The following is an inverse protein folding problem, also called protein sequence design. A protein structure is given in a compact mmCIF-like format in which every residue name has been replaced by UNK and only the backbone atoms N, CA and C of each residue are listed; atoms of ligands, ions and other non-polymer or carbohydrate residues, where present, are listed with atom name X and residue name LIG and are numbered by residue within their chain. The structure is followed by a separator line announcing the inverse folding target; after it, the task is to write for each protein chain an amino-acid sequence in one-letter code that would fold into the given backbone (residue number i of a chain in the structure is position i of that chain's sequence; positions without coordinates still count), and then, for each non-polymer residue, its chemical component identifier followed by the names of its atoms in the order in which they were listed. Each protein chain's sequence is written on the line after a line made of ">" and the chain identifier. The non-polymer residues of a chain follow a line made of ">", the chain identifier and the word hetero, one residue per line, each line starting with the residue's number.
data_IF_209990100192
#
_entry.id   IF_209990100192
#
_cell.length_a   1.000
_cell.length_b   1.000
_cell.length_c   1.000
_cell.angle_alpha   90.00
_cell.angle_beta   90.00
_cell.angle_gamma   90.00
#
_symmetry.space_group_name_H-M   'P 1'
#
loop_
_entity.id
_entity.type
_entity.pdbx_description
1 polymer ?
#
# COMPACT_ATOMS: atom_id res chain seq x y z
N UNK A 1 48.69 -7.87 -5.97
CA UNK A 1 47.52 -8.52 -6.73
C UNK A 1 46.18 -9.02 -5.49
N UNK A 2 45.85 -7.78 -5.16
CA UNK A 2 44.53 -7.42 -5.44
C UNK A 2 43.88 -8.36 -5.80
N UNK A 3 42.35 -8.64 -4.88
CA UNK A 3 41.80 -7.34 -4.39
C UNK A 3 40.88 -7.83 -3.31
N UNK A 4 41.22 -7.74 -1.52
CA UNK A 4 40.09 -7.93 -0.86
C UNK A 4 39.38 -6.64 -0.51
N UNK A 5 38.46 -6.11 -0.86
CA UNK A 5 37.31 -4.83 -0.78
C UNK A 5 36.37 -5.37 -1.51
N UNK A 6 35.27 -6.19 -0.97
CA UNK A 6 33.94 -5.84 -1.13
C UNK A 6 33.59 -5.27 0.24
N UNK A 7 33.71 -3.88 0.02
CA UNK A 7 33.06 -3.00 1.36
C UNK A 7 32.35 -1.81 0.10
N UNK A 8 31.17 -1.56 -0.09
CA UNK A 8 29.99 -1.80 0.89
C UNK A 8 28.50 -2.10 0.36
N UNK A 9 27.75 -2.78 0.67
CA UNK A 9 26.63 -2.74 0.36
C UNK A 9 25.58 -1.42 1.01
N UNK A 10 25.36 -0.76 0.11
CA UNK A 10 24.70 0.40 0.93
C UNK A 10 23.24 0.05 1.96
N UNK A 11 23.77 0.30 2.66
CA UNK A 11 23.31 0.10 4.01
C UNK A 11 21.90 -0.60 4.54
N UNK A 12 21.00 -1.07 3.79
CA UNK A 12 19.99 -1.26 3.48
C UNK A 12 18.96 -1.99 2.80
N UNK A 13 19.57 -2.61 1.53
CA UNK A 13 18.88 -3.90 1.67
C UNK A 13 19.02 -5.02 2.80
N UNK A 14 17.65 -5.32 3.03
CA UNK A 14 17.40 -6.71 3.87
C UNK A 14 17.52 -7.43 3.01
N UNK A 15 18.66 -8.36 3.65
CA UNK A 15 18.64 -9.87 2.81
C UNK A 15 17.72 -10.66 3.43
N UNK A 16 17.51 -11.60 2.65
CA UNK A 16 16.19 -12.69 2.99
C UNK A 16 16.87 -13.43 4.66
N UNK A 17 18.19 -13.51 5.21
CA UNK A 17 18.88 -14.07 6.16
C UNK A 17 18.28 -12.88 7.48
N UNK A 18 17.66 -11.95 7.30
CA UNK A 18 17.45 -10.58 8.11
C UNK A 18 15.84 -10.49 7.68
N UNK A 19 15.02 -11.42 7.51
CA UNK A 19 13.63 -11.32 7.71
C UNK A 19 12.98 -11.02 9.02
N UNK A 20 13.41 -11.49 9.80
CA UNK A 20 13.09 -11.11 11.49
C UNK A 20 13.09 -9.17 11.81
N UNK A 21 14.13 -8.83 10.72
CA UNK A 21 13.87 -6.97 10.70
C UNK A 21 12.34 -6.66 10.18
N UNK A 22 11.54 -7.36 9.46
CA UNK A 22 10.39 -6.93 9.00
C UNK A 22 9.45 -7.51 10.62
N UNK A 23 9.36 -8.31 11.24
CA UNK A 23 8.87 -8.66 12.55
C UNK A 23 9.72 -7.31 13.75
N UNK A 24 10.34 -6.62 13.32
CA UNK A 24 11.02 -6.00 15.06
C UNK A 24 10.26 -4.90 14.99
N UNK A 25 9.65 -4.79 16.20
CA UNK A 25 8.76 -3.70 16.71
C UNK A 25 9.77 -2.13 16.15
N UNK A 26 11.17 -2.51 16.03
CA UNK A 26 11.97 -1.14 15.82
C UNK A 26 11.60 -0.40 14.56
N UNK A 27 11.21 -1.03 13.54
CA UNK A 27 11.45 -0.80 12.10
C UNK A 27 10.01 0.78 12.17
N UNK A 28 10.42 1.55 11.68
CA UNK A 28 9.54 2.63 12.14
C UNK A 28 8.89 3.36 9.88
N UNK A 29 9.74 2.99 9.77
CA UNK A 29 9.51 3.71 7.63
C UNK A 29 10.17 2.18 6.87
N UNK A 30 9.38 2.19 6.10
CA UNK A 30 8.87 1.15 4.79
C UNK A 30 10.38 1.77 4.08
N UNK A 31 10.71 2.98 4.57
CA UNK A 31 12.07 3.66 3.40
C UNK A 31 12.96 2.77 4.08
N UNK A 32 13.28 2.14 5.56
CA UNK A 32 14.02 1.11 6.09
C UNK A 32 14.81 0.15 4.93
N UNK A 33 14.05 -0.25 4.13
CA UNK A 33 13.81 -1.71 3.18
C UNK A 33 13.56 -0.93 1.76
N UNK A 34 12.53 -0.23 1.37
CA UNK A 34 12.18 -0.06 0.03
C UNK A 34 12.78 1.43 -0.89
N UNK A 35 13.64 1.73 -0.27
CA UNK A 35 14.33 2.99 -0.77
C UNK A 35 15.22 2.87 -2.05
N UNK A 36 15.86 2.13 -1.82
CA UNK A 36 17.15 2.14 -2.23
C UNK A 36 17.05 0.44 -3.64
N UNK A 37 16.58 0.42 -4.58
CA UNK A 37 16.48 -0.11 -5.35
C UNK A 37 17.58 -0.20 -6.26
N UNK A 38 18.34 -1.43 -5.92
CA UNK A 38 19.49 -2.17 -6.18
C UNK A 38 19.73 -2.28 -7.96
N UNK A 39 20.80 -2.20 -8.61
CA UNK A 39 20.66 -2.98 -10.28
C UNK A 39 20.38 -3.93 -10.23
N UNK A 40 20.78 -5.13 -9.32
CA UNK A 40 20.45 -6.54 -10.00
C UNK A 40 18.85 -6.83 -9.46
N UNK A 41 17.94 -5.64 -9.05
CA UNK A 41 16.03 -6.26 -8.87
C UNK A 41 15.67 -5.82 -9.82
N UNK A 42 16.18 -4.86 -11.16
CA UNK A 42 15.63 -4.03 -12.53
C UNK A 42 16.16 -5.95 -13.33
N UNK A 43 17.07 -6.40 -12.87
CA UNK A 43 16.83 -7.86 -13.86
C UNK A 43 15.99 -8.98 -13.42
N UNK A 44 16.36 -8.50 -11.93
CA UNK A 44 14.98 -9.65 -11.39
C UNK A 44 13.46 -9.38 -11.41
N UNK A 45 13.32 -8.34 -11.65
CA UNK A 45 11.74 -7.64 -12.00
C UNK A 45 11.25 -7.73 -13.60
N UNK A 46 12.43 -8.16 -14.16
CA UNK A 46 12.38 -8.31 -15.69
C UNK A 46 12.08 -9.61 -16.18
N UNK A 47 12.88 -10.68 -15.00
CA UNK A 47 13.26 -12.11 -15.12
C UNK A 47 12.42 -13.10 -14.30
N UNK A 48 11.94 -12.38 -13.75
CA UNK A 48 11.02 -13.30 -12.65
C UNK A 48 9.42 -12.83 -12.83
N UNK A 49 8.52 -13.75 -12.89
CA UNK A 49 7.24 -13.47 -12.67
C UNK A 49 6.47 -13.08 -11.60
N UNK A 50 5.97 -12.05 -10.98
CA UNK A 50 5.33 -11.38 -10.14
C UNK A 50 4.43 -12.68 -9.47
N UNK A 51 4.27 -12.67 -8.62
CA UNK A 51 3.28 -13.58 -7.53
C UNK A 51 1.80 -13.19 -7.14
N UNK A 52 2.50 -12.31 -6.99
CA UNK A 52 0.66 -10.92 -6.23
C UNK A 52 0.80 -9.42 -7.07
N UNK A 53 -0.17 -9.43 -7.42
CA UNK A 53 -1.05 -8.21 -7.37
C UNK A 53 -1.69 -7.30 -6.61
N UNK A 54 -0.86 -6.02 -5.76
CA UNK A 54 -1.52 -5.42 -4.52
C UNK A 54 -1.92 -3.96 -5.49
N UNK A 55 -3.09 -3.70 -5.07
CA UNK A 55 -3.68 -2.62 -5.48
C UNK A 55 -4.50 -1.60 -4.14
N UNK A 56 -4.90 -0.45 -4.51
CA UNK A 56 -5.88 0.34 -3.97
C UNK A 56 -7.18 0.76 -4.46
N UNK A 57 -8.27 0.38 -3.91
CA UNK A 57 -9.54 0.71 -3.60
C UNK A 57 -9.81 1.81 -3.29
N UNK A 58 -10.78 2.66 -3.91
CA UNK A 58 -11.41 3.76 -3.24
C UNK A 58 -12.84 3.69 -3.37
N UNK A 59 -13.53 4.12 -2.35
CA UNK A 59 -15.24 4.32 -2.30
C UNK A 59 -15.71 5.52 -2.83
N UNK A 60 -15.98 5.26 -4.31
CA UNK A 60 -16.77 6.74 -4.82
C UNK A 60 -18.28 7.24 -4.82
N UNK A 61 -19.03 7.99 -4.51
CA UNK A 61 -20.30 8.08 -4.15
C UNK A 61 -21.00 7.73 -5.91
N UNK A 62 -21.81 7.32 -5.72
CA UNK A 62 -22.40 6.92 -6.89
C UNK A 62 -23.05 8.33 -8.18
N UNK A 63 -23.74 9.23 -6.97
CA UNK A 63 -24.00 10.73 -7.59
C UNK A 63 -23.38 11.54 -6.45
N UNK A 64 -22.94 12.53 -8.04
CA UNK A 64 -22.04 14.09 -7.24
C UNK A 64 -22.91 14.77 -7.61
N UNK A 65 -23.65 15.56 -6.70
CA UNK A 65 -24.59 16.99 -7.39
C UNK A 65 -23.25 18.63 -7.20
N UNK A 66 -22.89 19.07 -8.37
CA UNK A 66 -22.10 20.19 -8.06
C UNK A 66 -22.80 21.51 -7.96
N UNK A 67 -22.18 22.55 -7.64
CA UNK A 67 -22.50 24.13 -7.58
C UNK A 67 -22.75 24.88 -9.07
N UNK A 68 -21.60 24.20 -9.53
CA UNK A 68 -20.89 24.63 -11.40
C UNK A 68 -21.58 23.79 -11.95
N UNK A 69 -21.14 24.05 -13.40
CA UNK A 69 -21.33 23.55 -14.90
C UNK A 69 -19.39 22.74 -15.13
N UNK A 70 -18.42 23.90 -14.15
CA UNK A 70 -17.17 22.97 -14.48
C UNK A 70 -17.03 21.40 -13.86
N UNK A 71 -17.66 21.11 -13.02
CA UNK A 71 -17.89 20.45 -12.18
C UNK A 71 -16.85 20.32 -10.72
N UNK A 72 -16.43 21.15 -10.58
CA UNK A 72 -15.07 21.67 -9.50
C UNK A 72 -15.63 21.75 -7.47
N UNK A 73 -16.62 22.29 -7.50
CA UNK A 73 -17.07 22.52 -6.79
C UNK A 73 -18.61 21.47 -6.34
N UNK A 74 -17.94 19.96 -5.77
CA UNK A 74 -19.32 19.36 -4.94
C UNK A 74 -19.85 19.57 -4.05
N UNK A 75 -21.41 19.95 -3.92
CA UNK A 75 -22.02 20.50 -2.79
C UNK A 75 -22.94 19.52 -1.69
N UNK A 76 -23.13 18.07 -2.88
CA UNK A 76 -23.85 17.08 -2.07
C UNK A 76 -23.41 15.79 -2.54
N UNK A 77 -23.40 14.60 -1.91
CA UNK A 77 -22.74 13.37 -2.75
C UNK A 77 -24.16 12.14 -2.02
N UNK A 78 -24.23 11.71 -2.76
CA UNK A 78 -24.74 10.23 -2.49
C UNK A 78 -24.23 9.45 -1.50
N UNK A 79 -25.00 8.64 -0.73
CA UNK A 79 -24.45 7.85 0.45
C UNK A 79 -24.31 6.40 -0.16
N UNK A 80 -24.92 6.34 -0.94
CA UNK A 80 -24.08 4.86 -2.28
C UNK A 80 -23.08 5.15 -2.73
N UNK A 81 -22.17 4.24 -2.83
CA UNK A 81 -21.08 4.18 -3.14
C UNK A 81 -20.57 3.16 -4.00
N UNK A 82 -19.95 3.15 -5.44
CA UNK A 82 -19.20 2.20 -5.62
C UNK A 82 -17.82 2.08 -5.13
N UNK A 83 -17.06 0.82 -5.35
CA UNK A 83 -15.67 0.50 -4.95
C UNK A 83 -15.02 1.03 -6.48
N UNK A 84 -14.14 1.66 -6.64
CA UNK A 84 -13.40 1.68 -7.62
C UNK A 84 -11.44 1.35 -7.40
N UNK A 85 -11.20 0.87 -8.60
CA UNK A 85 -9.89 0.40 -8.52
C UNK A 85 -9.09 2.02 -8.87
N UNK A 86 -8.41 2.42 -7.87
CA UNK A 86 -7.67 3.95 -8.63
C UNK A 86 -6.93 4.03 -9.52
N UNK A 87 -6.35 3.02 -10.24
CA UNK A 87 -5.61 2.85 -11.40
C UNK A 87 -5.56 3.17 -12.20
N UNK A 88 -7.31 3.81 -12.81
CA UNK A 88 -7.62 3.43 -14.39
C UNK A 88 -7.84 4.90 -15.06
N UNK A 89 -6.95 5.73 -14.60
CA UNK A 89 -7.05 7.23 -15.64
C UNK A 89 -5.72 8.00 -15.22
N UNK A 90 -4.66 7.79 -16.32
CA UNK A 90 -3.46 8.48 -16.72
C UNK A 90 -2.78 8.98 -15.16
N UNK A 91 -1.68 8.97 -14.87
CA UNK A 91 -0.67 9.17 -13.80
C UNK A 91 -0.82 8.72 -12.36
N UNK A 92 -0.50 7.67 -11.93
CA UNK A 92 0.97 7.12 -11.53
C UNK A 92 1.01 6.06 -11.16
N UNK A 93 2.11 5.31 -10.75
CA UNK A 93 2.45 4.07 -10.63
C UNK A 93 2.28 3.90 -9.39
N UNK A 94 1.33 3.86 -8.23
CA UNK A 94 1.54 4.42 -6.97
C UNK A 94 0.22 3.43 -6.36
N UNK A 95 -1.17 3.46 -7.23
CA UNK A 95 -1.71 2.74 -6.43
C UNK A 95 -1.93 0.85 -6.69
N UNK A 96 -1.34 0.60 -7.70
CA UNK A 96 -1.15 -1.09 -8.13
C UNK A 96 0.87 -1.36 -7.79
N UNK A 97 1.05 -2.53 -7.47
CA UNK A 97 2.30 -2.72 -7.67
C UNK A 97 2.49 -4.56 -7.32
N UNK A 98 3.04 -4.81 -7.58
CA UNK A 98 3.93 -6.05 -7.83
C UNK A 98 4.63 -6.82 -7.01
N UNK A 99 4.48 -8.12 -5.96
CA UNK A 99 5.32 -8.57 -5.73
C UNK A 99 5.96 -9.91 -5.70
N UNK A 100 7.28 -10.13 -5.47
CA UNK A 100 7.96 -10.94 -6.38
C UNK A 100 8.59 -12.04 -5.28
N UNK A 101 8.52 -13.07 -6.21
CA UNK A 101 9.29 -14.18 -5.04
C UNK A 101 10.79 -14.26 -5.34
N UNK A 102 11.68 -13.30 -4.61
CA UNK A 102 12.85 -13.41 -4.94
C UNK A 102 13.89 -13.74 -3.72
N UNK A 103 13.90 -14.77 -3.80
CA UNK A 103 14.50 -15.71 -2.25
C UNK A 103 16.17 -14.44 -1.84
N UNK A 104 16.38 -13.69 -2.52
CA UNK A 104 17.62 -13.16 -2.20
C UNK A 104 17.46 -11.47 -1.88
N UNK A 105 16.36 -11.05 -2.17
CA UNK A 105 16.73 -9.41 -2.03
C UNK A 105 15.07 -9.36 -1.39
N UNK A 106 15.04 -8.71 -0.07
CA UNK A 106 14.01 -8.34 0.68
C UNK A 106 13.26 -6.55 -0.39
N UNK A 107 13.61 -6.47 -0.76
CA UNK A 107 13.27 -5.26 -1.56
C UNK A 107 12.46 -5.45 -2.60
N UNK A 108 12.21 -6.33 -3.20
CA UNK A 108 10.95 -6.87 -4.14
C UNK A 108 10.04 -7.40 -3.53
N UNK A 109 10.36 -8.39 -2.75
CA UNK A 109 9.21 -8.79 -1.19
C UNK A 109 8.84 -7.65 -0.71
N UNK A 110 8.66 -6.28 -1.02
CA UNK A 110 8.05 -5.56 -0.24
C UNK A 110 7.30 -4.20 -0.63
N UNK A 111 6.51 -4.32 0.28
CA UNK A 111 6.00 -2.84 -0.77
C UNK A 111 5.59 -1.70 0.79
N UNK A 112 6.10 -0.53 0.51
CA UNK A 112 5.44 0.37 1.30
C UNK A 112 4.24 0.75 0.79
N UNK A 113 3.14 1.52 2.20
CA UNK A 113 2.31 1.28 1.72
C UNK A 113 2.12 3.06 3.06
N UNK A 114 1.20 4.20 2.19
CA UNK A 114 1.30 5.46 2.78
C UNK A 114 1.21 6.52 1.85
N UNK A 115 1.25 7.61 2.60
CA UNK A 115 0.92 8.84 1.50
C UNK A 115 2.15 9.75 1.23
N UNK A 116 3.26 9.21 1.75
CA UNK A 116 4.63 9.64 1.42
C UNK A 116 5.16 8.91 -0.26
N UNK A 117 6.10 9.56 -1.21
CA UNK A 117 6.60 9.62 -2.02
C UNK A 117 6.78 8.16 -2.52
N UNK A 118 7.98 8.00 -1.39
CA UNK A 118 8.77 7.21 -1.41
C UNK A 118 7.95 5.45 -1.36
N UNK A 119 6.15 5.52 -1.01
CA UNK A 119 5.67 4.86 -0.95
C UNK A 119 5.19 3.80 -2.35
N UNK A 120 5.24 2.40 -2.70
CA UNK A 120 4.39 1.48 -3.76
C UNK A 120 3.19 1.93 -3.65
N UNK A 121 2.45 2.24 -2.62
CA UNK A 121 0.83 2.04 -2.88
C UNK A 121 0.70 3.69 -1.51
N UNK A 122 -0.21 4.42 -2.36
CA UNK A 122 -0.35 5.96 -2.14
C UNK A 122 -2.17 5.80 -2.37
N UNK A 123 -2.83 6.35 -1.60
CA UNK A 123 -4.08 6.62 -1.61
C UNK A 123 -3.88 8.35 -2.11
N UNK A 124 -4.33 8.41 -3.39
CA UNK A 124 -4.42 9.40 -4.47
C UNK A 124 -3.93 10.77 -4.28
N UNK A 125 -2.38 10.79 -4.88
CA UNK A 125 -2.05 12.22 -4.59
C UNK A 125 -1.57 12.95 -6.04
N UNK A 126 -2.28 13.68 -6.94
CA UNK A 126 -1.60 14.08 -7.66
C UNK A 126 -0.42 14.18 -7.93
N UNK A 127 0.11 14.17 -9.39
CA UNK A 127 1.25 14.18 -9.31
C UNK A 127 2.29 15.67 -8.32
N UNK A 128 1.77 16.36 -8.47
CA UNK A 128 2.04 17.53 -7.55
C UNK A 128 1.80 17.97 -5.77
N UNK A 129 2.51 17.23 -5.17
CA UNK A 129 2.47 16.60 -3.89
C UNK A 129 2.57 17.71 -3.18
N UNK A 130 3.11 19.07 -3.83
CA UNK A 130 3.67 20.48 -3.00
C UNK A 130 2.14 20.96 -3.04
N UNK A 131 1.23 20.89 -4.14
CA UNK A 131 -0.24 21.64 -4.41
C UNK A 131 -0.84 20.79 -3.22
N UNK A 132 -0.70 19.60 -3.17
CA UNK A 132 -1.67 18.92 -1.83
C UNK A 132 -1.40 19.86 -0.37
N UNK A 133 -0.27 19.67 -0.30
CA UNK A 133 0.34 20.57 1.06
C UNK A 133 0.06 21.98 1.16
N UNK A 134 0.03 22.41 0.06
CA UNK A 134 -0.69 24.01 0.18
C UNK A 134 -2.20 23.84 0.51
N UNK A 135 -2.84 23.14 -0.52
CA UNK A 135 -4.13 23.10 -0.57
C UNK A 135 -5.04 21.69 -0.28
N UNK A 136 -4.33 21.15 1.08
CA UNK A 136 -5.17 20.12 1.18
C UNK A 136 -6.69 19.72 0.97
N UNK A 137 -7.48 21.21 1.27
CA UNK A 137 -8.92 21.20 1.17
C UNK A 137 -9.86 20.69 -0.54
N UNK A 138 -8.38 21.48 -1.31
CA UNK A 138 -8.81 21.11 -2.60
C UNK A 138 -8.86 20.00 -2.71
N UNK A 139 -7.60 19.08 -3.16
CA UNK A 139 -7.54 18.18 -3.47
C UNK A 139 -8.31 16.26 -2.26
N UNK A 140 -8.52 17.08 -0.98
CA UNK A 140 -8.97 16.01 -0.18
C UNK A 140 -10.15 16.84 0.54
N UNK A 141 -10.97 17.26 0.30
CA UNK A 141 -12.03 18.11 1.06
C UNK A 141 -12.52 17.76 2.54
N UNK A 142 -12.62 16.11 2.80
CA UNK A 142 -12.89 15.27 3.58
C UNK A 142 -11.52 15.08 4.16
N UNK A 143 -10.75 15.39 4.42
CA UNK A 143 -9.43 14.80 4.91
C UNK A 143 -9.17 13.00 4.76
N UNK A 144 -9.84 12.74 4.09
CA UNK A 144 -10.00 11.40 4.08
C UNK A 144 -8.49 10.75 3.64
N UNK A 145 -7.94 10.94 2.91
CA UNK A 145 -6.46 10.82 2.43
C UNK A 145 -5.67 10.97 3.90
N UNK A 146 -5.57 12.13 4.00
CA UNK A 146 -4.98 13.32 5.38
C UNK A 146 -5.08 12.26 6.34
N UNK A 147 -6.08 11.41 6.97
CA UNK A 147 -5.84 10.69 7.99
C UNK A 147 -5.69 8.89 7.71
N UNK A 148 -4.72 8.43 6.85
CA UNK A 148 -3.65 7.66 6.48
C UNK A 148 -2.69 8.01 6.72
N UNK A 149 -1.68 7.44 7.49
CA UNK A 149 0.01 7.56 7.99
C UNK A 149 0.98 7.84 7.27
N UNK A 150 1.76 9.00 6.83
CA UNK A 150 2.98 9.52 6.10
C UNK A 150 3.31 8.02 5.44
N UNK A 151 3.89 7.21 6.43
CA UNK A 151 4.64 5.63 6.21
C UNK A 151 3.30 4.79 7.29
N UNK A 152 2.58 4.28 6.65
CA UNK A 152 1.17 3.57 7.14
C UNK A 152 1.83 1.78 7.52
N UNK A 153 2.24 1.27 6.61
CA UNK A 153 3.05 -0.46 6.70
C UNK A 153 3.35 -0.52 5.87
N UNK A 154 4.05 -2.07 5.87
CA UNK A 154 4.81 -2.71 5.05
C UNK A 154 3.84 -3.76 4.60
N UNK A 155 3.42 -3.99 3.29
CA UNK A 155 2.83 -5.43 2.82
C UNK A 155 4.08 -6.03 2.62
N UNK A 156 4.44 -7.72 2.70
CA UNK A 156 5.90 -8.34 2.17
C UNK A 156 5.06 -9.74 2.31
N UNK A 157 6.00 -10.54 1.63
CA UNK A 157 6.19 -12.16 1.94
C UNK A 157 6.85 -12.73 2.88
N UNK A 158 6.58 -13.68 3.75
CA UNK A 158 7.14 -14.56 4.70
C UNK A 158 7.95 -15.59 3.76
N UNK A 159 9.03 -16.16 4.67
CA UNK A 159 9.76 -17.49 4.56
C UNK A 159 8.98 -18.33 3.68
N UNK A 160 7.45 -18.56 4.17
CA UNK A 160 6.31 -19.78 3.08
C UNK A 160 5.97 -19.21 2.00
N UNK A 161 6.38 -17.85 1.82
CA UNK A 161 5.76 -17.17 0.52
C UNK A 161 4.03 -17.00 0.53
N UNK A 162 3.77 -16.26 2.02
CA UNK A 162 2.41 -15.81 2.21
C UNK A 162 2.67 -14.41 2.60
N UNK A 163 1.58 -13.61 1.89
CA UNK A 163 1.18 -12.64 2.25
C UNK A 163 1.63 -11.63 4.05
N UNK A 164 2.11 -10.95 4.52
CA UNK A 164 1.45 -10.34 6.10
C UNK A 164 1.92 -8.88 5.30
N UNK A 165 1.57 -8.49 6.49
CA UNK A 165 0.95 -6.84 6.30
C UNK A 165 1.36 -6.17 8.23
N UNK A 166 2.57 -5.39 7.96
CA UNK A 166 2.77 -4.82 8.98
C UNK A 166 2.54 -3.38 9.23
N UNK A 167 1.76 -3.11 10.13
CA UNK A 167 1.23 -1.84 10.90
C UNK A 167 2.21 -1.22 11.65
N UNK A 168 3.17 -0.20 11.33
CA UNK A 168 3.71 0.73 12.26
C UNK A 168 3.54 2.02 12.27
N UNK A 169 2.81 2.73 10.98
CA UNK A 169 2.78 3.93 11.43
C UNK A 169 3.84 4.54 11.29
N UNK A 170 3.84 6.57 11.00
CA UNK A 170 4.51 7.42 10.80
C UNK A 170 4.98 7.70 12.45
N UNK A 171 6.37 7.36 12.95
CA UNK A 171 6.66 7.93 14.36
C UNK A 171 6.67 9.14 14.54
N UNK A 172 5.39 10.22 14.94
CA UNK A 172 6.10 11.47 15.68
C UNK A 172 6.58 11.40 16.79
N UNK A 173 7.22 12.28 17.43
CA UNK A 173 7.89 12.08 19.04
C UNK A 173 7.30 11.98 19.74
N UNK A 174 6.64 10.74 20.76
CA UNK A 174 5.75 10.49 21.62
C UNK A 174 5.88 8.90 21.87
N UNK A 175 5.16 8.19 22.60
CA UNK A 175 4.30 6.94 22.86
C UNK A 175 3.43 5.87 22.12
N UNK A 176 3.21 6.66 20.67
CA UNK A 176 1.98 6.10 19.94
C UNK A 176 2.93 5.09 19.41
N UNK A 177 2.54 3.97 19.17
CA UNK A 177 2.94 2.84 18.54
C UNK A 177 1.91 2.56 17.33
N UNK A 178 2.42 1.97 15.81
CA UNK A 178 1.33 2.46 14.92
C UNK A 178 0.82 3.12 14.38
N UNK A 179 0.32 2.59 13.36
CA UNK A 179 -0.64 4.04 12.70
C UNK A 179 -1.85 4.99 13.18
N UNK A 180 -2.03 5.83 13.16
CA UNK A 180 -3.11 6.59 13.92
C UNK A 180 -4.32 6.05 14.19
N UNK A 181 -4.86 5.25 13.06
CA UNK A 181 -5.79 4.89 12.79
C UNK A 181 -6.10 3.49 13.17
N UNK A 182 -5.09 2.93 12.94
CA UNK A 182 -5.05 1.57 12.48
C UNK A 182 -5.21 0.99 11.12
N UNK A 183 -4.72 -0.58 11.03
CA UNK A 183 -5.58 -1.08 9.81
C UNK A 183 -6.79 -1.85 10.05
N UNK A 184 -7.47 -2.07 9.02
CA UNK A 184 -8.67 -2.97 9.76
C UNK A 184 -8.86 -4.29 8.62
N UNK A 185 -8.75 -5.14 9.03
CA UNK A 185 -8.70 -6.44 8.65
C UNK A 185 -10.53 -6.67 7.87
N UNK A 186 -11.09 -6.60 6.78
CA UNK A 186 -12.44 -6.23 6.70
C UNK A 186 -13.41 -5.91 7.56
N UNK A 187 -12.65 -4.63 7.59
CA UNK A 187 -13.59 -3.49 8.56
C UNK A 187 -13.99 -4.08 10.03
N UNK A 188 -13.54 -5.09 10.47
CA UNK A 188 -14.26 -5.93 11.43
C UNK A 188 -12.64 -5.47 12.75
N UNK A 189 -11.63 -6.52 12.35
CA UNK A 189 -10.34 -6.12 13.41
C UNK A 189 -9.64 -5.30 12.65
N UNK A 190 -8.99 -4.50 13.86
CA UNK A 190 -8.31 -3.65 13.77
C UNK A 190 -7.00 -4.70 14.67
N UNK A 191 -5.80 -3.94 13.46
CA UNK A 191 -4.13 -4.16 13.86
C UNK A 191 -3.88 -2.62 14.16
N UNK A 192 -2.84 -2.50 15.06
CA UNK A 192 -2.28 -1.34 15.10
C UNK A 192 -0.47 -2.19 15.68
N UNK A 193 0.19 -1.58 15.00
CA UNK A 193 1.67 -2.08 15.53
C UNK A 193 1.92 -3.66 15.73
N UNK A 194 1.76 -4.35 14.80
CA UNK A 194 1.59 -5.61 14.46
C UNK A 194 2.02 -5.84 13.49
N UNK A 195 2.50 -7.32 13.15
CA UNK A 195 2.24 -8.17 11.90
C UNK A 195 0.88 -9.20 11.79
N UNK A 196 0.14 -8.83 10.73
CA UNK A 196 -0.69 -10.15 10.61
C UNK A 196 -0.57 -10.37 9.34
N UNK A 197 -1.07 -11.75 9.28
CA UNK A 197 -1.26 -12.57 7.77
C UNK A 197 -2.51 -12.25 6.98
N UNK A 198 -2.03 -11.52 5.81
CA UNK A 198 -3.41 -11.01 5.38
C UNK A 198 -3.96 -12.16 3.93
N UNK A 199 -4.95 -12.73 3.82
CA UNK A 199 -5.35 -13.90 3.05
C UNK A 199 -6.11 -13.17 2.30
N UNK A 200 -6.37 -14.38 1.04
CA UNK A 200 -7.07 -13.99 0.01
C UNK A 200 -8.46 -13.70 -0.04
N UNK A 201 -8.80 -12.62 -0.49
CA UNK A 201 -10.36 -12.07 -0.15
C UNK A 201 -10.46 -11.30 0.87
N UNK A 202 -9.92 -11.15 1.57
CA UNK A 202 -9.77 -9.72 2.73
C UNK A 202 -9.23 -8.58 1.89
N UNK A 203 -10.15 -7.51 2.58
CA UNK A 203 -9.56 -6.15 2.42
C UNK A 203 -8.78 -5.52 3.85
N UNK A 204 -7.91 -4.69 3.42
CA UNK A 204 -7.22 -3.59 4.46
C UNK A 204 -7.71 -2.40 4.25
N UNK A 205 -8.75 -2.17 5.28
CA UNK A 205 -8.91 -0.94 5.25
C UNK A 205 -8.16 0.13 6.02
N UNK A 206 -7.68 1.45 5.24
CA UNK A 206 -6.64 1.98 5.83
C UNK A 206 -7.35 3.80 6.03
N UNK A 207 -6.93 4.55 6.85
CA UNK A 207 -7.36 5.95 7.11
C UNK A 207 -9.23 5.67 7.83
N UNK A 208 -9.74 6.75 7.16
CA UNK A 208 -11.27 7.19 8.05
C UNK A 208 -12.08 6.13 7.17
N UNK A 209 -13.21 6.24 7.92
CA UNK A 209 -14.57 5.53 7.73
C UNK A 209 -15.57 6.60 7.53
N UNK A 210 -16.62 5.95 6.43
CA UNK A 210 -17.34 7.02 6.34
C UNK A 210 -18.95 6.24 5.95
N UNK A 211 -20.02 7.03 6.42
CA UNK A 211 -21.41 6.14 6.56
C UNK A 211 -21.75 6.36 5.17
N UNK A 212 -21.90 4.59 4.50
CA UNK A 212 -22.38 4.62 3.33
C UNK A 212 -23.84 3.84 3.37
N UNK A 213 -24.28 3.22 2.24
CA UNK A 213 -25.99 2.98 2.18
C UNK A 213 -25.46 1.32 1.57
N UNK A 214 -25.64 0.64 1.56
CA UNK A 214 -25.71 -0.87 1.19
C UNK A 214 -26.49 -1.71 1.75
N UNK A 215 -27.45 -1.77 0.28
CA UNK A 215 -28.97 -2.90 0.61
C UNK A 215 -29.90 -2.37 1.12
N UNK A 216 -30.06 -0.54 1.01
CA UNK A 216 -30.93 0.10 1.78
C UNK A 216 -30.62 0.14 3.64
N UNK A 217 -29.47 -0.35 3.91
CA UNK A 217 -28.58 -0.41 5.50
C UNK A 217 -27.84 0.91 5.08
N UNK A 218 -27.72 1.55 6.66
CA UNK A 218 -26.17 2.47 7.03
C UNK A 218 -25.61 2.42 7.20
N UNK A 219 -24.00 1.89 6.64
CA UNK A 219 -23.23 0.74 7.00
C UNK A 219 -21.68 1.91 7.42
N UNK A 220 -20.89 1.65 8.50
CA UNK A 220 -19.40 2.45 8.10
C UNK A 220 -18.26 1.74 7.89
N UNK A 221 -17.92 2.55 6.81
CA UNK A 221 -16.93 1.12 6.02
C UNK A 221 -15.50 2.63 5.31
N UNK A 222 -14.32 1.79 5.58
CA UNK A 222 -13.02 2.46 4.87
C UNK A 222 -13.57 2.76 3.78
N UNK A 223 -12.58 4.13 3.44
CA UNK A 223 -12.86 4.88 2.14
C UNK A 223 -11.87 3.79 1.44
N UNK A 224 -10.63 3.76 1.84
CA UNK A 224 -9.33 2.65 0.80
C UNK A 224 -9.57 1.88 1.31
N UNK A 225 -9.11 0.79 0.88
CA UNK A 225 -9.19 -0.59 0.69
C UNK A 225 -7.70 -0.75 -0.03
N UNK A 226 -7.17 -1.43 0.72
CA UNK A 226 -5.52 -2.38 -0.20
C UNK A 226 -6.40 -3.89 -0.30
N UNK A 227 -5.82 -4.12 -1.35
CA UNK A 227 -6.32 -5.58 -1.84
C UNK A 227 -5.48 -6.55 -2.84
N UNK A 228 -5.42 -7.38 -2.74
CA UNK A 228 -4.19 -8.16 -3.20
C UNK A 228 -5.12 -9.22 -4.34
N UNK A 229 -4.09 -10.12 -5.05
CA UNK A 229 -4.98 -11.47 -6.02
C UNK A 229 -3.88 -12.20 -6.40
N UNK A 230 -3.79 -13.42 -6.02
CA UNK A 230 -2.53 -14.42 -6.63
C UNK A 230 -2.66 -14.58 -7.89
N UNK A 231 -1.26 -14.37 -9.00
CA UNK A 231 -1.22 -14.18 -10.05
C UNK A 231 -0.65 -15.66 -10.28
N UNK A 232 -1.71 -16.36 -11.08
CA UNK A 232 -1.71 -17.96 -11.75
C UNK A 232 -0.19 -18.16 -12.31
N UNK A 233 0.02 -19.13 -11.86
CA UNK A 233 1.20 -19.82 -12.66
C UNK A 233 0.76 -20.47 -13.99
N UNK A 234 1.17 -20.27 -14.92
CA UNK A 234 1.10 -20.94 -16.00
C UNK A 234 0.82 -22.54 -15.70
N UNK A 235 0.53 -23.45 -16.28
CA UNK A 235 0.69 -25.15 -15.98
C UNK A 235 2.10 -24.77 -16.60
N UNK A 236 2.48 -25.76 -15.83
CA UNK A 236 4.17 -26.21 -16.64
C UNK A 236 4.11 -26.49 -17.88
N UNK A 237 4.60 -26.21 -19.07
CA UNK A 237 4.61 -26.48 -20.52
C UNK A 237 4.39 -28.18 -20.17
N UNK A 238 3.10 -28.46 -21.34
CA UNK A 238 2.61 -30.11 -21.59
C UNK A 238 4.56 -30.38 -21.76
N UNK A 239 4.82 -31.51 -20.75
CA UNK A 239 6.21 -32.19 -20.90
C UNK A 239 5.51 -33.21 -22.84
N UNK A 240 6.36 -32.60 -23.65
CA UNK A 240 5.83 -33.06 -25.01
C UNK A 240 6.40 -34.82 -24.51
N UNK A 241 5.01 -34.94 -25.19
CA UNK A 241 4.48 -36.74 -25.04
C UNK A 241 4.88 -37.60 -26.17
#
# INVERSE_FOLDING_TARGET
>A
MVSRRLRSLSDSSVELSEVSKLYDETLTSSAEICLWDHPALAEVKENQRPRFRVYLTRLEPKIQVYADASLRRPVAYSREVAECVLAEAEASAVAEAYIYDATSVGQIMCLGVGRYPHNHLRPFVGDDMEAYYEEPERYDPACICGQISRDHGLVFLDADGRLKFRDFGTKKRGRRRGSKNGSWINGELRVQNGVFEWREGDYLGIGGRVWVRRDGELVKEHVFKLRYERIPEDPPPLADA
#
